data_IF_625015571602
#
_entry.id   IF_625015571602
#
_cell.length_a   1.000
_cell.length_b   1.000
_cell.length_c   1.000
_cell.angle_alpha   90.00
_cell.angle_beta   90.00
_cell.angle_gamma   90.00
#
_symmetry.space_group_name_H-M   'P 1'
#
loop_
_entity.id
_entity.type
_entity.pdbx_description
1 polymer ?
#
# COMPACT_ATOMS: atom_id res chain seq x y z
N UNK A 1 -20.10 -26.23 -10.20
CA UNK A 1 -20.45 -24.92 -10.12
C UNK A 1 -19.66 -24.34 -9.27
N UNK A 2 -18.59 -22.95 -9.73
CA UNK A 2 -17.58 -22.26 -9.46
C UNK A 2 -18.19 -21.00 -8.66
N UNK A 3 -18.53 -20.77 -7.65
CA UNK A 3 -19.19 -19.41 -7.10
C UNK A 3 -17.87 -18.29 -7.34
N UNK A 4 -17.99 -17.03 -7.83
CA UNK A 4 -17.40 -16.21 -8.21
C UNK A 4 -17.10 -15.67 -6.89
N UNK A 5 -15.43 -15.71 -6.70
CA UNK A 5 -14.80 -14.68 -4.77
C UNK A 5 -16.21 -14.06 -4.93
N UNK A 6 -16.64 -13.38 -3.38
CA UNK A 6 -17.11 -12.22 -3.08
C UNK A 6 -16.51 -10.91 -3.09
N UNK A 7 -17.05 -10.43 -4.10
CA UNK A 7 -16.53 -9.27 -4.57
C UNK A 7 -16.75 -7.91 -3.28
N UNK A 8 -15.50 -7.77 -2.63
CA UNK A 8 -15.47 -6.96 -1.26
C UNK A 8 -15.72 -5.60 -1.89
N UNK A 9 -16.27 -4.62 -1.64
CA UNK A 9 -16.74 -3.37 -2.01
C UNK A 9 -15.66 -2.36 -1.50
N UNK A 10 -14.82 -1.88 -1.98
CA UNK A 10 -13.68 -1.01 -1.84
C UNK A 10 -14.21 0.16 -0.91
N UNK A 11 -13.55 0.32 -0.16
CA UNK A 11 -13.80 1.76 0.85
C UNK A 11 -13.37 2.85 0.03
N UNK A 12 -14.58 3.44 0.44
CA UNK A 12 -14.42 5.15 -0.31
C UNK A 12 -13.88 6.24 -0.19
N UNK A 13 -12.70 6.28 -0.54
CA UNK A 13 -11.34 7.35 -0.11
C UNK A 13 -12.58 8.66 -0.11
N UNK A 14 -12.57 9.20 1.01
CA UNK A 14 -12.69 10.93 0.98
C UNK A 14 -11.76 11.60 0.43
N UNK A 15 -12.06 12.44 -0.30
CA UNK A 15 -11.32 13.29 -1.40
C UNK A 15 -9.83 14.46 0.25
N UNK A 16 -9.18 14.17 0.21
CA UNK A 16 -8.20 15.01 1.18
C UNK A 16 -7.59 15.53 0.15
N UNK A 17 -7.34 17.61 0.16
CA UNK A 17 -6.89 17.85 -0.52
C UNK A 17 -5.13 17.59 -0.56
N UNK A 18 -4.54 17.35 -1.58
CA UNK A 18 -3.45 17.33 -1.94
C UNK A 18 -2.42 18.23 -1.59
N UNK A 19 -1.33 18.23 -0.60
CA UNK A 19 -0.37 18.70 -0.72
C UNK A 19 0.52 18.58 -1.85
N UNK A 20 1.04 19.98 -2.42
CA UNK A 20 2.43 19.57 -3.71
C UNK A 20 2.90 18.74 -3.19
N UNK A 21 3.12 17.59 -4.07
CA UNK A 21 4.28 16.76 -3.97
C UNK A 21 5.17 16.92 -4.75
N UNK A 22 6.84 17.69 -3.81
CA UNK A 22 7.69 18.13 -4.44
C UNK A 22 8.98 17.78 -4.26
N UNK A 23 9.91 17.52 -5.01
CA UNK A 23 11.30 16.84 -4.88
C UNK A 23 11.54 15.59 -4.91
N UNK A 24 10.07 14.84 -5.54
CA UNK A 24 10.02 13.39 -5.47
C UNK A 24 9.65 12.63 -6.71
N UNK A 25 9.55 13.38 -7.72
CA UNK A 25 8.88 12.94 -9.14
C UNK A 25 10.22 12.10 -9.33
N UNK A 26 11.38 11.60 -9.59
CA UNK A 26 12.31 10.29 -9.76
C UNK A 26 11.94 9.17 -9.08
N UNK A 27 11.68 9.60 -8.12
CA UNK A 27 11.73 8.76 -7.09
C UNK A 27 10.08 7.70 -7.76
N UNK A 28 9.26 8.36 -7.13
CA UNK A 28 7.68 8.27 -7.78
C UNK A 28 7.96 7.20 -9.55
N UNK A 29 8.58 7.93 -10.70
CA UNK A 29 9.02 7.40 -11.62
C UNK A 29 9.81 6.22 -11.93
N UNK A 30 10.89 6.08 -10.79
CA UNK A 30 11.33 4.41 -10.49
C UNK A 30 10.53 3.55 -10.28
N UNK A 31 9.22 3.55 -9.47
CA UNK A 31 8.55 2.89 -8.88
C UNK A 31 7.57 2.72 -9.49
N UNK A 32 7.39 3.65 -10.46
CA UNK A 32 6.00 3.32 -11.28
C UNK A 32 6.87 2.41 -12.36
N UNK A 33 8.18 3.10 -12.97
CA UNK A 33 9.12 1.65 -14.06
C UNK A 33 9.01 0.85 -13.65
N UNK A 34 9.16 0.12 -12.51
CA UNK A 34 9.41 -1.30 -11.62
C UNK A 34 8.08 -1.83 -11.87
N UNK A 35 6.64 -1.21 -11.43
CA UNK A 35 5.84 -1.88 -11.85
C UNK A 35 5.14 -2.00 -12.98
N UNK A 36 5.67 -1.53 -13.73
CA UNK A 36 5.31 -1.87 -15.23
C UNK A 36 6.02 -2.80 -15.71
N UNK A 37 7.24 -2.76 -15.24
CA UNK A 37 8.48 -4.55 -15.58
C UNK A 37 7.81 -5.26 -14.81
N UNK A 38 7.00 -5.62 -13.31
CA UNK A 38 6.38 -6.54 -13.20
C UNK A 38 5.13 -6.62 -13.76
N UNK A 39 4.38 -6.21 -14.51
CA UNK A 39 3.46 -6.54 -15.57
C UNK A 39 3.99 -7.39 -16.08
N UNK A 40 5.03 -7.15 -16.89
CA UNK A 40 5.39 -7.67 -18.07
C UNK A 40 6.50 -9.06 -17.47
N UNK A 41 6.94 -9.14 -16.47
CA UNK A 41 7.91 -9.87 -16.49
C UNK A 41 7.56 -11.03 -14.66
N UNK A 42 6.96 -10.39 -14.38
CA UNK A 42 6.28 -10.99 -12.71
C UNK A 42 6.74 -10.01 -11.43
N UNK A 43 6.76 -11.11 -10.19
CA UNK A 43 6.89 -9.88 -8.88
C UNK A 43 8.30 -9.21 -9.18
N UNK A 44 8.26 -8.05 -8.33
CA UNK A 44 9.08 -6.95 -7.97
C UNK A 44 8.47 -6.67 -6.88
N UNK A 45 10.02 -6.05 -5.97
CA UNK A 45 10.40 -5.43 -4.67
C UNK A 45 11.19 -4.44 -4.86
N UNK A 46 10.43 -3.54 -4.24
CA UNK A 46 10.84 -1.93 -3.79
C UNK A 46 11.50 -1.78 -2.68
N UNK A 47 12.74 -1.05 -2.20
CA UNK A 47 12.36 -0.46 -0.79
C UNK A 47 12.59 0.87 -0.73
N UNK A 48 11.62 1.67 -0.33
CA UNK A 48 11.64 2.70 0.17
C UNK A 48 12.50 3.27 1.42
N UNK A 49 13.80 3.93 1.44
CA UNK A 49 14.53 4.04 2.48
C UNK A 49 14.32 5.92 3.03
N UNK A 50 14.87 6.35 4.05
CA UNK A 50 14.84 7.52 4.32
C UNK A 50 14.48 8.10 5.75
N UNK A 51 14.80 9.41 6.10
CA UNK A 51 14.47 9.78 7.70
C UNK A 51 13.24 10.34 7.73
N UNK A 52 12.59 10.22 9.02
CA UNK A 52 11.40 9.77 9.82
C UNK A 52 10.96 11.66 9.18
N UNK A 53 9.34 11.45 8.61
CA UNK A 53 8.90 13.11 8.49
C UNK A 53 9.36 13.05 6.80
N UNK A 54 10.25 12.44 6.18
CA UNK A 54 10.21 12.69 5.00
C UNK A 54 9.30 12.59 3.46
N UNK A 55 8.46 12.27 3.60
CA UNK A 55 6.87 12.09 3.46
C UNK A 55 7.11 10.57 1.97
N UNK A 56 7.63 9.66 2.85
CA UNK A 56 8.09 8.36 2.01
C UNK A 56 6.26 7.50 2.25
N UNK A 57 5.46 7.94 3.46
CA UNK A 57 4.10 7.69 3.47
C UNK A 57 3.02 8.05 2.28
N UNK A 58 3.45 9.51 2.20
CA UNK A 58 3.34 10.36 0.62
C UNK A 58 3.36 9.51 -0.40
N UNK A 59 4.78 9.46 -0.11
CA UNK A 59 5.04 9.01 -1.85
C UNK A 59 4.64 7.12 -2.15
N UNK A 60 4.26 6.47 -1.22
CA UNK A 60 3.49 5.03 -1.20
C UNK A 60 2.09 5.39 -1.90
N UNK A 61 1.74 6.52 -0.86
CA UNK A 61 -0.33 6.92 -1.44
C UNK A 61 -0.40 7.01 -3.03
N UNK A 62 1.09 8.59 -3.11
CA UNK A 62 0.81 8.61 -4.83
C UNK A 62 1.29 7.68 -5.95
N UNK A 63 2.02 6.48 -5.52
CA UNK A 63 2.30 5.78 -6.33
C UNK A 63 0.96 4.65 -6.17
N UNK A 64 0.41 4.39 -4.93
CA UNK A 64 -0.90 3.16 -4.77
C UNK A 64 -1.89 4.09 -5.89
N UNK A 65 -2.22 5.75 -5.69
CA UNK A 65 -3.55 5.68 -6.66
C UNK A 65 -3.08 6.00 -7.94
N UNK A 66 -1.73 6.32 -8.50
CA UNK A 66 -1.61 5.66 -9.80
C UNK A 66 -1.49 4.49 -10.21
N UNK A 67 -1.42 3.61 -9.89
CA UNK A 67 -1.25 2.19 -10.12
C UNK A 67 -3.03 2.11 -9.84
N UNK A 68 -3.27 2.48 -9.20
CA UNK A 68 -4.89 2.06 -9.09
C UNK A 68 -5.95 2.93 -10.36
N UNK A 69 -5.68 3.90 -11.16
CA UNK A 69 -6.04 4.57 -12.28
C UNK A 69 -5.37 3.80 -13.44
N UNK A 70 -4.05 2.90 -13.43
CA UNK A 70 -3.53 2.70 -14.23
C UNK A 70 -3.99 0.51 -14.42
N UNK A 71 -5.26 0.63 -13.47
CA UNK A 71 -5.65 -0.96 -13.07
C UNK A 71 -5.39 -1.92 -12.20
N UNK A 72 -3.89 -1.33 -11.49
CA UNK A 72 -3.67 -2.71 -10.52
C UNK A 72 -5.05 -2.96 -9.42
N UNK A 73 -4.77 -3.45 -8.86
CA UNK A 73 -5.39 -3.61 -7.16
C UNK A 73 -4.02 -3.53 -6.37
N UNK A 74 -4.44 -2.11 -5.58
CA UNK A 74 -3.29 -2.14 -4.48
C UNK A 74 -4.53 -2.21 -3.15
N UNK A 75 -2.89 -3.00 -2.26
CA UNK A 75 -3.06 -3.04 -1.00
C UNK A 75 -2.30 -2.26 0.10
N UNK A 76 -2.43 -1.62 1.30
CA UNK A 76 -1.73 -0.82 1.83
C UNK A 76 -1.66 -1.54 3.40
N UNK A 77 -0.69 -1.83 3.94
CA UNK A 77 -0.26 -2.34 5.28
C UNK A 77 0.20 -1.04 5.77
N UNK A 78 -0.25 -1.04 7.35
CA UNK A 78 0.78 0.10 8.18
C UNK A 78 1.75 -1.19 9.04
N UNK A 79 2.39 -1.35 9.15
CA UNK A 79 3.64 -1.89 10.22
C UNK A 79 3.04 -1.09 11.56
N UNK A 80 2.10 -1.85 12.00
CA UNK A 80 1.70 -0.88 13.61
C UNK A 80 3.14 -1.55 14.41
N UNK A 81 3.49 -1.24 15.63
CA UNK A 81 3.93 -1.73 16.37
C UNK A 81 3.21 -2.48 16.96
N UNK A 82 3.63 -3.72 16.81
CA UNK A 82 2.49 -4.91 17.28
C UNK A 82 2.56 -4.66 19.25
N UNK A 83 1.41 -4.24 19.92
CA UNK A 83 1.43 -3.51 20.93
C UNK A 83 1.62 -5.28 21.38
N UNK A 84 2.63 -5.98 22.08
CA UNK A 84 3.20 -7.14 22.80
C UNK A 84 2.35 -7.52 24.22
N UNK A 85 1.04 -6.48 24.47
CA UNK A 85 0.55 -6.33 25.33
C UNK A 85 -1.01 -6.82 24.80
N UNK A 86 -1.15 -7.28 24.10
CA UNK A 86 -2.93 -7.97 23.77
C UNK A 86 -2.73 -9.36 24.86
N UNK A 87 -3.05 -9.67 25.70
CA UNK A 87 -3.18 -10.85 26.71
C UNK A 87 -3.88 -11.80 25.66
N UNK A 88 -3.31 -13.23 25.90
CA UNK A 88 -4.10 -14.22 25.20
C UNK A 88 -5.40 -14.33 26.36
N UNK A 89 -6.74 -14.49 25.61
CA UNK A 89 -8.37 -14.61 26.57
C UNK A 89 -7.87 -15.98 26.80
N UNK A 90 -8.94 -16.41 27.85
CA UNK A 90 -8.57 -16.87 28.98
C UNK A 90 -7.98 -18.15 28.47
N UNK A 91 -7.70 -19.18 29.27
CA UNK A 91 -7.59 -21.27 29.13
C UNK A 91 -8.70 -21.47 29.35
N UNK A 92 -9.09 -22.75 28.73
CA UNK A 92 -10.06 -23.27 28.76
C UNK A 92 -9.75 -24.37 30.53
N UNK A 93 -10.80 -24.05 31.19
CA UNK A 93 -10.92 -25.83 31.95
C UNK A 93 -12.29 -26.12 31.68
N UNK A 94 -12.18 -27.32 31.99
CA UNK A 94 -13.24 -28.41 31.76
C UNK A 94 -14.01 -28.35 32.52
#
# INVERSE_FOLDING_TARGET
>A
MFLPPPVVPLPQTVPITEAPFVGRQEELAALVAAAAEAAADGARIALVTGEAGLGKSTLLERLGRRLERDGWLVAVGHCSEVDRRRPRGPGLRR
#
